data_IF_106625676014
#
_entry.id   IF_106625676014
#
_cell.length_a   1.000
_cell.length_b   1.000
_cell.length_c   1.000
_cell.angle_alpha   90.00
_cell.angle_beta   90.00
_cell.angle_gamma   90.00
#
_symmetry.space_group_name_H-M   'P 1'
#
loop_
_entity.id
_entity.type
_entity.pdbx_description
1 polymer ?
#
# COMPACT_ATOMS: atom_id res chain seq x y z
N UNK A 1 -22.03 7.43 -8.80
CA UNK A 1 -21.64 8.76 -7.73
C UNK A 1 -19.82 9.04 -9.02
N UNK A 2 -18.82 10.02 -8.39
CA UNK A 2 -17.98 10.14 -8.82
C UNK A 2 -17.36 8.64 -8.09
N UNK A 3 -17.23 8.02 -6.91
CA UNK A 3 -16.33 7.03 -6.67
C UNK A 3 -16.68 5.71 -7.61
N UNK A 4 -17.99 5.64 -8.30
CA UNK A 4 -18.06 4.43 -9.28
C UNK A 4 -17.49 4.95 -10.47
N UNK A 5 -16.64 6.02 -10.75
CA UNK A 5 -16.05 6.27 -12.26
C UNK A 5 -15.08 6.29 -11.87
N UNK A 6 -14.23 6.61 -10.56
CA UNK A 6 -12.85 6.27 -10.03
C UNK A 6 -12.48 4.89 -10.09
N UNK A 7 -13.37 4.20 -9.61
CA UNK A 7 -13.22 2.58 -9.41
C UNK A 7 -13.33 1.71 -10.88
N UNK A 8 -13.85 2.34 -11.79
CA UNK A 8 -13.64 2.11 -13.38
C UNK A 8 -12.40 2.21 -14.25
N UNK A 9 -11.60 3.83 -13.65
CA UNK A 9 -10.70 3.81 -14.23
C UNK A 9 -9.47 3.12 -13.91
N UNK A 10 -9.57 2.69 -12.61
CA UNK A 10 -8.30 2.21 -11.90
C UNK A 10 -8.34 0.81 -12.29
N UNK A 11 -9.54 -0.05 -12.43
CA UNK A 11 -9.44 -1.50 -13.40
C UNK A 11 -9.04 -1.26 -14.45
N UNK A 12 -9.04 -0.04 -15.81
CA UNK A 12 -8.72 0.09 -16.58
C UNK A 12 -6.97 0.31 -16.78
N UNK A 13 -6.71 0.93 -16.01
CA UNK A 13 -5.12 1.54 -15.47
C UNK A 13 -4.60 -0.03 -15.64
N UNK A 14 -5.26 -1.03 -14.29
CA UNK A 14 -4.54 -1.99 -13.68
C UNK A 14 -4.59 -2.93 -14.83
N UNK A 15 -5.83 -2.67 -15.71
CA UNK A 15 -5.97 -3.96 -17.19
C UNK A 15 -4.84 -3.46 -18.11
N UNK A 16 -4.29 -2.39 -18.12
CA UNK A 16 -3.21 -1.55 -18.81
C UNK A 16 -1.80 -1.92 -18.89
N UNK A 17 -1.91 -2.20 -17.10
CA UNK A 17 -0.14 -2.41 -16.60
C UNK A 17 0.88 -0.84 -17.66
N UNK A 18 0.27 -0.16 -17.61
CA UNK A 18 1.15 1.37 -18.36
C UNK A 18 1.57 1.67 -17.29
N UNK A 19 2.59 1.68 -16.79
CA UNK A 19 3.72 2.36 -15.38
C UNK A 19 3.52 3.65 -15.96
N UNK A 20 3.20 4.55 -17.21
CA UNK A 20 2.93 6.23 -17.56
C UNK A 20 1.76 6.30 -15.99
N UNK A 21 1.05 5.66 -15.92
CA UNK A 21 0.25 6.14 -14.65
C UNK A 21 0.88 6.01 -13.31
N UNK A 22 1.64 5.49 -12.76
CA UNK A 22 2.85 5.49 -11.55
C UNK A 22 2.52 6.74 -10.88
N UNK A 23 3.09 7.96 -11.88
CA UNK A 23 3.20 9.16 -10.89
C UNK A 23 2.06 9.75 -10.96
N UNK A 24 0.96 9.89 -11.78
CA UNK A 24 -0.24 10.31 -11.59
C UNK A 24 -1.06 9.98 -10.43
N UNK A 25 -0.75 8.26 -10.10
CA UNK A 25 -1.70 7.99 -8.93
C UNK A 25 -0.97 7.74 -7.70
N UNK A 26 0.36 8.48 -7.69
CA UNK A 26 1.10 8.85 -6.54
C UNK A 26 0.72 9.85 -6.14
N UNK A 27 0.74 10.92 -7.11
CA UNK A 27 0.47 12.36 -6.83
C UNK A 27 -1.21 12.27 -6.29
N UNK A 28 -1.83 11.31 -6.61
CA UNK A 28 -3.50 11.38 -6.14
C UNK A 28 -3.47 11.35 -4.80
N UNK A 29 -2.94 10.66 -3.84
CA UNK A 29 -2.24 10.02 -2.52
C UNK A 29 -2.04 11.49 -1.81
N UNK A 30 -1.36 12.56 -2.22
CA UNK A 30 -1.55 13.94 -1.97
C UNK A 30 -2.76 15.05 -1.05
N UNK A 31 -3.62 14.36 -1.84
CA UNK A 31 -4.94 15.27 -1.48
C UNK A 31 -5.69 15.44 -2.13
N UNK A 32 -6.09 14.15 -3.29
CA UNK A 32 -7.46 14.26 -3.92
C UNK A 32 -8.15 12.88 -3.43
N UNK A 33 -7.86 11.67 -2.51
CA UNK A 33 -8.65 10.77 -2.23
C UNK A 33 -9.73 11.51 -0.96
N UNK A 34 -10.98 10.30 -1.14
CA UNK A 34 -11.96 10.53 -0.46
C UNK A 34 -12.05 10.08 1.10
N UNK A 35 -10.78 8.67 1.17
CA UNK A 35 -10.57 8.67 2.19
C UNK A 35 -9.52 7.26 2.28
N UNK A 36 -9.37 6.30 2.99
CA UNK A 36 -8.20 5.62 3.12
C UNK A 36 -8.78 3.70 1.86
N UNK A 37 -9.71 3.76 2.18
CA UNK A 37 -10.45 2.91 1.06
C UNK A 37 -10.17 3.20 -0.01
N UNK A 38 -10.44 4.33 -0.30
CA UNK A 38 -9.75 4.34 -1.78
C UNK A 38 -8.54 4.55 -2.20
N UNK A 39 -7.24 4.86 -1.04
CA UNK A 39 -6.34 5.03 -0.70
C UNK A 39 -5.88 3.46 -1.23
N UNK A 40 -6.66 2.23 -0.38
CA UNK A 40 -6.22 1.10 -0.30
C UNK A 40 -6.63 0.29 -1.75
N UNK A 41 -6.93 0.92 -2.72
CA UNK A 41 -7.46 0.60 -4.20
C UNK A 41 -5.95 0.70 -5.05
N UNK A 42 -6.05 2.55 -4.74
CA UNK A 42 -4.42 2.79 -5.24
C UNK A 42 -3.32 2.44 -5.07
N UNK A 43 -3.32 2.09 -3.92
CA UNK A 43 -1.81 1.25 -3.37
C UNK A 43 -2.16 -0.26 -4.07
N UNK A 44 -3.50 -0.79 -4.06
CA UNK A 44 -3.41 -2.45 -4.68
C UNK A 44 -2.78 -1.76 -6.34
N UNK A 45 -3.37 -0.58 -6.62
CA UNK A 45 -2.81 -0.75 -8.35
C UNK A 45 -1.52 -0.58 -8.96
N UNK A 46 -0.85 0.21 -8.02
CA UNK A 46 0.67 0.94 -7.73
C UNK A 46 1.21 -0.48 -7.64
N UNK A 47 1.15 -1.47 -6.74
CA UNK A 47 2.20 -2.24 -6.43
C UNK A 47 1.64 -3.25 -7.27
N UNK A 48 0.90 -3.58 -8.43
CA UNK A 48 0.99 -4.12 -9.24
C UNK A 48 1.50 -3.91 -10.41
N UNK A 49 1.25 -2.37 -10.75
CA UNK A 49 2.20 -1.54 -11.95
C UNK A 49 3.42 -1.40 -11.66
N UNK A 50 4.49 -1.72 -10.61
CA UNK A 50 5.57 -1.22 -10.34
C UNK A 50 6.33 -2.57 -9.90
N UNK A 51 5.36 -3.32 -9.06
CA UNK A 51 6.13 -4.47 -8.94
C UNK A 51 7.37 -4.34 -7.99
N UNK A 52 8.62 -5.27 -8.15
CA UNK A 52 9.64 -5.11 -7.57
C UNK A 52 10.58 -4.16 -7.92
N UNK A 53 10.39 -3.13 -8.86
CA UNK A 53 10.70 -2.33 -9.10
C UNK A 53 10.74 -0.95 -8.00
N UNK A 54 8.97 -1.48 -7.37
CA UNK A 54 8.66 -0.07 -6.74
C UNK A 54 9.11 -0.52 -5.17
N UNK A 55 9.16 -1.67 -4.74
CA UNK A 55 9.65 -2.18 -3.63
C UNK A 55 9.88 -1.15 -2.66
N UNK A 56 11.33 -0.46 -2.94
CA UNK A 56 11.82 0.62 -2.45
C UNK A 56 11.34 2.00 -1.62
N UNK A 57 10.80 2.63 -2.60
CA UNK A 57 9.36 3.44 -2.79
C UNK A 57 8.77 3.26 -1.56
N UNK A 58 8.10 2.01 -1.34
CA UNK A 58 6.66 2.03 -0.77
C UNK A 58 7.36 1.45 0.43
N UNK A 59 8.38 0.69 0.44
CA UNK A 59 9.38 0.45 2.19
C UNK A 59 10.00 1.90 2.45
N UNK A 60 10.26 2.38 2.07
CA UNK A 60 10.86 3.55 2.55
C UNK A 60 9.68 4.59 2.95
N UNK A 61 8.81 4.88 2.43
CA UNK A 61 7.26 5.57 2.91
C UNK A 61 6.50 4.41 3.82
N UNK A 62 6.69 3.08 4.18
CA UNK A 62 6.53 2.54 5.78
C UNK A 62 7.64 2.86 7.09
N UNK A 63 8.81 3.49 6.53
CA UNK A 63 9.81 3.31 7.46
C UNK A 63 9.18 4.31 8.83
N UNK A 64 9.20 4.00 9.70
CA UNK A 64 9.08 4.24 10.88
C UNK A 64 9.71 5.59 11.30
N UNK A 65 9.77 6.85 11.65
CA UNK A 65 10.12 7.94 11.80
C UNK A 65 10.47 8.10 13.65
N UNK A 66 11.42 8.52 14.32
CA UNK A 66 11.69 9.03 15.36
C UNK A 66 12.42 7.78 16.21
N UNK A 67 13.12 8.71 16.81
CA UNK A 67 14.09 7.76 17.75
C UNK A 67 13.64 7.75 19.23
N UNK A 68 12.85 8.57 19.84
CA UNK A 68 12.73 8.94 20.86
C UNK A 68 11.83 8.72 21.92
N UNK A 69 10.57 8.67 21.21
CA UNK A 69 8.94 8.79 21.67
C UNK A 69 7.86 7.60 21.27
N UNK A 70 8.15 7.00 20.43
CA UNK A 70 7.15 5.32 20.02
C UNK A 70 7.52 5.59 18.30
N UNK A 71 7.95 4.66 17.75
CA UNK A 71 8.30 4.68 15.97
C UNK A 71 6.53 4.44 15.72
N UNK A 72 6.17 5.85 14.85
CA UNK A 72 5.48 5.94 14.33
C UNK A 72 5.50 6.50 12.69
N UNK A 73 4.85 5.71 11.63
CA UNK A 73 4.77 5.62 10.27
C UNK A 73 4.38 7.35 10.29
N UNK A 74 5.11 7.75 9.27
CA UNK A 74 5.27 9.01 8.71
C UNK A 74 4.01 9.87 7.36
N UNK A 75 3.66 10.36 7.65
CA UNK A 75 2.70 10.81 6.09
C UNK A 75 1.24 10.61 6.57
N UNK A 76 -0.27 10.98 5.93
CA UNK A 76 -1.95 11.13 6.06
C UNK A 76 -2.02 9.38 6.36
N UNK A 77 -2.88 8.92 7.02
CA UNK A 77 -3.60 7.99 6.89
C UNK A 77 -3.56 7.25 5.73
N UNK A 78 -4.32 8.13 4.43
CA UNK A 78 -4.54 7.49 3.02
C UNK A 78 -3.50 7.20 2.45
N UNK A 79 -1.83 7.91 2.58
CA UNK A 79 -0.41 7.65 2.28
C UNK A 79 0.08 6.39 3.13
N UNK A 80 -0.10 6.13 4.30
CA UNK A 80 0.22 5.28 4.72
C UNK A 80 -0.48 3.61 4.44
N UNK A 81 -1.69 3.72 4.17
CA UNK A 81 -2.61 2.76 3.48
C UNK A 81 -2.67 2.43 2.04
N UNK A 82 -2.20 3.31 1.47
CA UNK A 82 -1.64 3.01 -0.18
C UNK A 82 0.06 2.66 0.23
N UNK A 83 0.45 3.06 0.72
CA UNK A 83 2.03 2.01 0.65
C UNK A 83 1.78 0.46 1.20
N UNK A 84 0.89 0.20 2.30
CA UNK A 84 0.87 -0.94 2.77
C UNK A 84 0.77 -1.70 2.14
N UNK A 85 -0.57 -1.16 0.80
CA UNK A 85 -1.74 -2.23 -0.05
C UNK A 85 -0.36 -2.38 -1.30
N UNK A 86 0.19 -1.39 -1.71
CA UNK A 86 1.44 -1.29 -2.50
C UNK A 86 2.36 -2.61 -2.31
N UNK A 87 2.97 -2.58 -0.87
CA UNK A 87 3.91 -3.72 -0.50
C UNK A 87 3.17 -5.00 -0.55
N UNK A 88 1.96 -4.73 -0.34
CA UNK A 88 1.16 -6.37 -0.19
C UNK A 88 0.99 -6.76 -1.24
N UNK A 89 1.13 -6.40 -2.80
CA UNK A 89 1.46 -6.80 -4.24
C UNK A 89 2.48 -7.81 -4.36
N UNK A 90 3.62 -6.95 -3.68
CA UNK A 90 4.75 -7.48 -4.07
C UNK A 90 5.69 -8.76 -3.56
N UNK A 91 5.66 -9.69 -4.07
CA UNK A 91 6.28 -11.63 -3.60
C UNK A 91 7.16 -11.54 -2.69
N UNK A 92 6.95 -12.09 -1.77
CA UNK A 92 8.63 -12.70 -1.21
C UNK A 92 8.05 -12.02 0.15
N UNK A 93 9.49 -12.31 0.81
CA UNK A 93 9.24 -12.96 2.44
C UNK A 93 9.60 -11.45 3.18
N UNK A 94 10.53 -10.70 1.76
CA UNK A 94 11.40 -8.79 2.30
C UNK A 94 9.32 -8.47 2.53
N UNK A 95 8.83 -8.31 1.53
CA UNK A 95 7.18 -7.09 1.78
C UNK A 95 6.45 -7.96 3.02
N UNK A 96 6.14 -9.25 3.24
CA UNK A 96 5.86 -9.59 4.82
C UNK A 96 6.59 -8.64 5.70
N UNK A 97 7.77 -8.88 6.36
CA UNK A 97 8.14 -8.52 7.02
C UNK A 97 8.19 -6.56 7.37
N UNK A 98 8.10 -6.33 6.12
CA UNK A 98 7.43 -4.89 5.90
C UNK A 98 6.70 -4.27 6.42
N UNK A 99 5.75 -5.08 6.32
CA UNK A 99 3.84 -4.80 6.77
C UNK A 99 4.44 -5.59 8.25
N UNK A 100 4.91 -6.30 8.95
CA UNK A 100 4.62 -6.60 10.34
C UNK A 100 5.59 -5.23 10.91
N UNK A 101 6.63 -4.78 10.77
CA UNK A 101 6.46 -3.45 11.03
C UNK A 101 6.32 -2.33 11.28
N UNK A 102 5.26 -1.90 9.73
CA UNK A 102 4.53 -0.89 9.45
C UNK A 102 3.21 -1.02 10.52
N UNK A 103 3.03 -2.43 10.46
CA UNK A 103 1.46 -2.69 11.69
C UNK A 103 1.79 -2.11 12.99
N UNK A 104 3.46 -2.75 13.65
CA UNK A 104 3.84 -2.44 14.97
C UNK A 104 3.77 -0.77 14.96
N UNK A 105 4.20 -0.03 14.35
CA UNK A 105 4.56 1.35 14.32
C UNK A 105 3.28 2.10 13.97
N UNK A 106 2.49 1.62 13.44
CA UNK A 106 0.99 2.18 12.88
C UNK A 106 0.27 2.81 14.02
N UNK A 107 -0.67 3.77 13.87
CA UNK A 107 -1.95 4.48 14.90
C UNK A 107 -2.68 2.99 14.58
N UNK A 108 -3.72 2.90 15.89
CA UNK A 108 -5.21 1.72 15.55
C UNK A 108 -5.57 2.01 14.65
N UNK A 109 -6.55 3.49 14.02
CA UNK A 109 -6.53 3.36 12.63
C UNK A 109 -5.83 2.95 11.21
N UNK A 110 -4.75 3.14 11.44
CA UNK A 110 -4.09 2.63 9.90
C UNK A 110 -3.68 1.20 10.34
N UNK A 111 -4.05 0.14 11.78
CA UNK A 111 -3.63 -0.66 12.00
C UNK A 111 -4.82 -1.54 11.14
N UNK A 112 -6.12 -1.12 11.50
CA UNK A 112 -7.11 -1.75 11.34
C UNK A 112 -7.40 -1.72 9.61
N UNK A 113 -6.16 -1.02 8.38
CA UNK A 113 -6.41 -1.57 7.56
C UNK A 113 -5.00 -2.36 6.92
N UNK A 114 -3.82 -2.52 7.59
CA UNK A 114 -2.68 -3.01 7.40
C UNK A 114 -2.64 -4.58 7.94
N UNK A 115 -3.53 -4.86 8.86
CA UNK A 115 -3.93 -6.06 9.48
C UNK A 115 -4.64 -7.13 9.11
N UNK A 116 -5.64 -7.14 7.54
CA UNK A 116 -6.23 -7.72 6.73
C UNK A 116 -4.76 -8.07 5.29
N UNK A 117 -4.34 -7.21 5.04
CA UNK A 117 -3.15 -7.30 3.84
C UNK A 117 -1.98 -8.54 4.62
N UNK A 118 -1.70 -8.10 5.76
CA UNK A 118 -0.67 -9.03 6.37
C UNK A 118 -1.47 -10.27 6.39
N UNK A 119 -2.45 -10.90 6.92
CA UNK A 119 -3.34 -12.43 6.62
C UNK A 119 -3.37 -12.44 5.32
N UNK A 120 -3.47 -11.84 4.73
CA UNK A 120 -3.56 -12.51 3.10
C UNK A 120 -1.94 -12.53 2.51
N UNK A 121 -1.33 -11.75 3.49
CA UNK A 121 0.25 -12.44 2.81
C UNK A 121 0.36 -13.28 3.55
N UNK A 122 0.63 -13.61 4.47
CA UNK A 122 0.94 -15.12 5.62
C UNK A 122 0.32 -16.12 4.28
N UNK A 123 -0.84 -16.01 3.84
CA UNK A 123 -1.78 -16.96 3.99
C UNK A 123 -1.06 -17.45 2.11
N UNK A 124 -0.40 -16.51 1.69
CA UNK A 124 -0.13 -16.38 0.16
C UNK A 124 1.08 -17.00 0.37
N UNK A 125 2.18 -16.73 0.99
CA UNK A 125 3.47 -17.17 1.13
C UNK A 125 3.79 -18.54 1.57
N UNK A 126 2.59 -18.91 2.75
CA UNK A 126 2.48 -20.44 2.99
C UNK A 126 2.19 -21.35 1.66
N UNK A 127 1.23 -20.76 0.88
CA UNK A 127 1.13 -21.50 -0.25
C UNK A 127 2.04 -21.63 -1.66
N UNK A 128 2.87 -20.61 -1.39
CA UNK A 128 4.35 -20.76 -1.97
C UNK A 128 4.98 -21.92 -1.43
N UNK A 129 5.23 -22.42 -0.20
CA UNK A 129 6.42 -23.22 0.26
C UNK A 129 5.84 -24.37 0.63
N UNK A 130 4.57 -24.73 0.70
CA UNK A 130 3.72 -26.28 0.48
C UNK A 130 3.74 -26.76 -0.76
#
# INVERSE_FOLDING_TARGET
>A
TGGDHRCRVLALIEKSRDRRFVEPLVALLEGELEGPAEALEVGRVLGRLEGLAGFERWRGALRPAGRLLGRRLSGSVPFQVAAAAAVAQIPGTGATLVLEQAHDAASSEVRSWIGPLLAQKHNTDERMTA
#
